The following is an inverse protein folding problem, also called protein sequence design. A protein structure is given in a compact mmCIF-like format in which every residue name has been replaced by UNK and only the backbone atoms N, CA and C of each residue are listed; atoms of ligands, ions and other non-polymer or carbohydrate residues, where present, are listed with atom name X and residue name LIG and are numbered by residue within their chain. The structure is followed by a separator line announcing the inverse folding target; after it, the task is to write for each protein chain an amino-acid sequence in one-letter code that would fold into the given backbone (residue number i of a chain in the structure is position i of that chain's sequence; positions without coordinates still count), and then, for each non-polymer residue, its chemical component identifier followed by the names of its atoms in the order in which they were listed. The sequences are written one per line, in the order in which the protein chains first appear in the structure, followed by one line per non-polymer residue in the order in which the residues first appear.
data_IF_998305360120
#
_entry.id   IF_998305360120
#
_cell.length_a   1.000
_cell.length_b   1.000
_cell.length_c   1.000
_cell.angle_alpha   90.00
_cell.angle_beta   90.00
_cell.angle_gamma   90.00
#
_symmetry.space_group_name_H-M   'P 1'
#
loop_
_entity.id
_entity.type
_entity.pdbx_description
1 polymer ?
#
# COMPACT_ATOMS: atom_id res chain seq x y z
N UNK A 1 -7.27 22.73 -24.93
CA UNK A 1 -7.58 21.75 -25.90
C UNK A 1 -8.63 21.44 -25.98
N UNK A 2 -9.79 21.44 -26.22
CA UNK A 2 -11.24 20.68 -26.59
C UNK A 2 -11.67 20.26 -25.47
N UNK A 3 -12.52 20.73 -24.94
CA UNK A 3 -13.32 20.64 -23.68
C UNK A 3 -14.88 19.96 -24.28
N UNK A 4 -15.18 19.45 -25.63
CA UNK A 4 -15.77 19.26 -26.29
C UNK A 4 -16.13 17.39 -26.09
N UNK A 5 -17.25 16.88 -26.04
CA UNK A 5 -17.09 15.56 -25.86
C UNK A 5 -17.19 14.90 -27.18
N UNK A 6 -16.53 13.86 -27.03
CA UNK A 6 -16.44 13.05 -28.63
C UNK A 6 -17.58 12.62 -29.20
N UNK A 7 -18.55 11.92 -27.98
CA UNK A 7 -19.69 11.45 -28.46
C UNK A 7 -21.07 11.69 -27.58
N UNK A 8 -22.18 11.56 -27.79
CA UNK A 8 -23.47 12.27 -26.69
C UNK A 8 -23.45 11.08 -25.44
N UNK A 9 -22.54 9.91 -25.77
CA UNK A 9 -22.34 8.49 -24.37
C UNK A 9 -21.83 9.42 -23.94
N UNK A 10 -20.21 10.28 -23.91
CA UNK A 10 -19.18 10.32 -23.26
C UNK A 10 -20.11 11.61 -22.62
N UNK A 11 -20.81 12.44 -23.49
CA UNK A 11 -21.64 13.73 -22.69
C UNK A 11 -22.38 13.39 -21.04
N UNK A 12 -23.01 12.34 -21.66
CA UNK A 12 -24.03 11.77 -20.72
C UNK A 12 -23.32 11.05 -19.57
N UNK A 13 -21.96 10.39 -19.54
CA UNK A 13 -21.17 10.24 -18.50
C UNK A 13 -20.66 11.22 -17.47
N UNK A 14 -20.25 12.24 -18.23
CA UNK A 14 -19.58 13.37 -17.79
C UNK A 14 -20.60 13.95 -16.45
N UNK A 15 -22.00 14.10 -17.65
CA UNK A 15 -23.35 14.66 -16.59
C UNK A 15 -23.45 14.32 -15.37
N UNK A 16 -23.79 12.69 -15.79
CA UNK A 16 -23.85 11.37 -14.59
C UNK A 16 -22.60 11.48 -13.53
N UNK A 17 -21.79 12.10 -13.75
CA UNK A 17 -20.51 11.84 -12.72
C UNK A 17 -20.51 13.02 -12.09
N UNK A 18 -21.05 14.70 -12.61
CA UNK A 18 -20.83 15.52 -12.31
C UNK A 18 -21.90 15.58 -11.33
N UNK A 19 -23.07 15.34 -11.83
CA UNK A 19 -24.52 14.73 -10.43
C UNK A 19 -24.30 14.03 -9.59
N UNK A 20 -23.12 13.11 -9.69
CA UNK A 20 -23.22 12.06 -8.53
C UNK A 20 -22.42 12.87 -7.35
N UNK A 21 -21.37 13.87 -8.17
CA UNK A 21 -20.51 14.58 -7.22
C UNK A 21 -21.25 15.29 -6.83
N UNK A 22 -22.15 16.43 -7.04
CA UNK A 22 -22.91 17.20 -6.51
C UNK A 22 -23.84 16.56 -4.89
N UNK A 23 -24.30 15.49 -5.79
CA UNK A 23 -25.29 14.52 -4.82
C UNK A 23 -24.49 14.70 -3.30
N UNK A 24 -23.04 13.88 -3.87
CA UNK A 24 -22.18 12.99 -2.64
C UNK A 24 -21.84 14.55 -2.08
N UNK A 25 -21.52 15.67 -2.15
CA UNK A 25 -21.54 16.78 -1.47
C UNK A 25 -22.34 17.30 -0.61
N UNK A 26 -23.50 17.13 -1.18
CA UNK A 26 -24.90 17.82 -0.97
C UNK A 26 -25.20 16.60 0.72
N UNK A 27 -24.92 15.49 0.09
CA UNK A 27 -25.48 14.08 1.15
C UNK A 27 -23.97 14.65 2.82
N UNK A 28 -23.07 14.71 2.25
CA UNK A 28 -21.66 14.95 3.37
C UNK A 28 -20.64 15.28 2.74
N UNK A 29 -20.00 16.73 2.98
CA UNK A 29 -19.24 16.72 2.37
C UNK A 29 -17.83 16.30 2.91
N UNK A 30 -17.65 15.81 3.64
CA UNK A 30 -16.59 14.72 4.09
C UNK A 30 -16.58 13.63 3.33
N UNK A 31 -17.52 13.34 2.85
CA UNK A 31 -17.36 11.74 1.93
C UNK A 31 -17.03 12.53 0.28
N UNK A 32 -17.29 13.68 -0.13
CA UNK A 32 -17.06 14.43 -1.19
C UNK A 32 -15.50 14.06 -1.91
N UNK A 33 -14.64 14.50 -0.80
CA UNK A 33 -13.31 14.26 -0.80
C UNK A 33 -12.35 12.70 -0.27
N UNK A 34 -13.95 11.59 -0.03
CA UNK A 34 -13.01 10.08 0.07
C UNK A 34 -12.90 9.40 -1.50
N UNK A 35 -11.57 9.44 -0.94
CA UNK A 35 -11.20 8.45 -2.86
C UNK A 35 -10.11 7.10 -1.65
N UNK A 36 -11.33 6.33 -2.46
CA UNK A 36 -10.66 4.88 -1.70
C UNK A 36 -9.84 4.15 -2.08
N UNK A 37 -9.19 5.01 -3.02
CA UNK A 37 -6.93 4.65 -3.02
C UNK A 37 -6.89 5.13 -2.04
N UNK A 38 -6.91 6.37 -1.35
CA UNK A 38 -6.51 6.81 -0.37
C UNK A 38 -6.96 5.94 1.30
N UNK A 39 -7.87 5.12 1.51
CA UNK A 39 -8.10 4.67 2.48
C UNK A 39 -6.69 3.81 3.14
N UNK A 40 -5.70 3.35 2.79
CA UNK A 40 -4.85 2.36 3.03
C UNK A 40 -3.68 3.35 3.72
N UNK A 41 -3.97 5.23 3.49
CA UNK A 41 -3.53 5.90 4.01
C UNK A 41 -3.85 6.20 5.70
N UNK A 42 -4.82 5.79 5.50
CA UNK A 42 -5.60 5.88 6.95
C UNK A 42 -5.35 5.32 7.93
N UNK A 43 -4.84 3.54 7.36
CA UNK A 43 -4.30 2.88 8.54
C UNK A 43 -3.07 3.01 8.97
N UNK A 44 -3.02 3.23 10.70
CA UNK A 44 -1.38 3.52 11.13
C UNK A 44 -1.06 2.59 11.32
N UNK A 45 0.74 2.57 11.14
CA UNK A 45 1.31 2.10 11.27
C UNK A 45 1.55 1.41 12.78
N UNK A 46 1.34 -0.08 13.18
CA UNK A 46 1.30 -0.57 14.25
C UNK A 46 2.18 -0.61 15.19
N UNK A 47 2.62 0.25 16.66
CA UNK A 47 4.19 -0.22 17.50
C UNK A 47 4.61 -1.56 16.74
N UNK A 48 5.94 -1.17 17.22
CA UNK A 48 6.92 -2.06 17.33
C UNK A 48 6.97 -3.25 18.31
N UNK A 49 6.29 -2.92 19.82
CA UNK A 49 6.09 -3.98 21.07
C UNK A 49 4.99 -4.86 20.55
N UNK A 50 3.56 -4.02 20.01
CA UNK A 50 3.01 -4.35 19.47
C UNK A 50 3.09 -5.50 18.95
N UNK A 51 4.19 -5.31 17.62
CA UNK A 51 4.71 -6.13 16.41
C UNK A 51 4.73 -7.19 16.98
N UNK A 52 5.96 -7.50 17.73
CA UNK A 52 6.72 -8.28 18.75
C UNK A 52 5.52 -9.01 20.07
N UNK A 53 5.01 -8.53 19.99
CA UNK A 53 3.58 -9.24 21.00
C UNK A 53 2.98 -9.88 19.73
N UNK A 54 2.46 -9.56 19.06
CA UNK A 54 1.48 -10.57 18.49
C UNK A 54 1.61 -11.23 16.63
N UNK A 55 2.74 -10.48 16.71
CA UNK A 55 3.93 -11.60 14.85
C UNK A 55 5.14 -11.98 15.92
N UNK A 56 6.03 -11.63 16.86
CA UNK A 56 7.18 -12.09 17.34
C UNK A 56 7.13 -13.53 18.06
N UNK A 57 7.99 -13.20 19.03
CA UNK A 57 8.72 -14.51 19.97
C UNK A 57 7.54 -14.41 21.35
N UNK A 58 6.39 -13.37 21.76
CA UNK A 58 6.05 -13.61 22.79
C UNK A 58 5.00 -14.38 23.23
N UNK A 59 4.52 -14.76 22.10
CA UNK A 59 3.70 -16.38 22.38
C UNK A 59 4.57 -17.32 21.78
N UNK A 60 5.53 -17.37 20.96
CA UNK A 60 6.17 -19.16 20.31
C UNK A 60 7.92 -18.48 20.27
N UNK A 61 8.39 -18.36 21.49
CA UNK A 61 9.52 -18.11 21.72
C UNK A 61 11.04 -18.65 20.75
N UNK A 62 10.68 -19.68 20.32
CA UNK A 62 11.41 -20.15 18.85
C UNK A 62 10.62 -19.91 17.64
N UNK A 63 9.96 -19.07 17.65
CA UNK A 63 9.42 -18.76 16.10
C UNK A 63 10.40 -17.47 15.78
N UNK A 64 9.82 -17.30 14.28
CA UNK A 64 10.18 -16.30 13.86
C UNK A 64 9.99 -14.91 14.61
N UNK A 65 11.00 -13.85 14.22
CA UNK A 65 10.42 -12.66 15.10
C UNK A 65 9.72 -11.63 13.85
N UNK A 66 9.10 -10.60 14.43
CA UNK A 66 7.95 -10.00 13.29
C UNK A 66 8.63 -9.41 12.13
N UNK A 67 9.90 -9.12 12.59
CA UNK A 67 10.91 -8.40 11.42
C UNK A 67 10.67 -9.25 10.17
N UNK A 68 11.20 -10.54 10.86
CA UNK A 68 11.43 -11.94 9.72
C UNK A 68 10.19 -11.90 9.19
N UNK A 69 9.06 -12.22 9.86
CA UNK A 69 7.78 -12.41 9.40
C UNK A 69 7.30 -11.57 8.23
N UNK A 70 7.45 -9.88 8.52
CA UNK A 70 7.04 -9.19 7.34
C UNK A 70 7.77 -8.97 6.39
N UNK A 71 9.22 -9.81 6.46
CA UNK A 71 10.08 -9.67 5.05
C UNK A 71 9.52 -10.38 4.59
N UNK A 72 9.32 -12.09 5.08
CA UNK A 72 8.73 -13.05 4.11
C UNK A 72 7.56 -12.33 3.95
N UNK A 73 6.58 -11.82 4.46
CA UNK A 73 5.45 -11.45 3.55
C UNK A 73 5.56 -10.66 2.64
N UNK A 74 6.39 -9.76 2.97
CA UNK A 74 6.24 -8.53 1.86
C UNK A 74 7.14 -9.91 0.32
N UNK A 75 8.06 -10.97 0.82
CA UNK A 75 8.76 -11.24 -0.54
C UNK A 75 7.05 -11.97 -0.92
N UNK A 76 6.59 -12.53 -0.26
CA UNK A 76 5.46 -13.54 -0.65
C UNK A 76 4.11 -12.57 -1.33
N UNK A 77 3.58 -10.72 -1.25
CA UNK A 77 3.17 -10.28 -2.07
C UNK A 77 3.80 -9.99 -3.09
N UNK A 78 5.11 -9.59 -2.90
CA UNK A 78 5.75 -9.48 -4.32
C UNK A 78 5.33 -10.57 -5.26
N UNK A 79 6.16 -11.64 -4.72
CA UNK A 79 6.23 -13.26 -5.48
C UNK A 79 4.35 -13.21 -6.21
N UNK A 80 3.52 -13.19 -5.31
CA UNK A 80 2.04 -12.72 -6.32
C UNK A 80 1.59 -11.90 -7.08
N UNK A 81 2.73 -11.02 -7.48
CA UNK A 81 2.51 -9.53 -8.84
C UNK A 81 2.58 -8.36 -8.32
N UNK A 82 2.74 -8.41 -6.67
CA UNK A 82 2.61 -7.32 -6.42
C UNK A 82 0.78 -6.54 -6.48
N UNK A 83 0.17 -7.10 -6.62
CA UNK A 83 -1.31 -6.88 -7.30
C UNK A 83 -2.00 -6.57 -5.98
N UNK A 84 -1.10 -6.21 -4.45
CA UNK A 84 -1.78 -5.94 -3.23
C UNK A 84 -0.81 -4.77 -2.59
N UNK A 85 -1.80 -3.24 -3.50
CA UNK A 85 -0.44 -2.51 -3.55
C UNK A 85 -0.79 -1.69 -1.69
N UNK A 86 -1.36 -1.97 -1.57
CA UNK A 86 -1.97 -0.98 0.10
C UNK A 86 -1.03 -2.52 1.15
N UNK A 87 -1.02 -3.33 0.92
CA UNK A 87 -0.66 -4.38 1.74
C UNK A 87 0.44 -4.19 1.76
N UNK A 88 1.64 -4.15 0.66
CA UNK A 88 2.92 -3.87 0.46
C UNK A 88 3.51 -2.43 1.17
N UNK A 89 2.80 -1.62 0.78
CA UNK A 89 3.12 -0.26 1.66
C UNK A 89 2.92 -0.38 3.32
N UNK A 90 2.25 -1.25 3.51
CA UNK A 90 1.72 -0.78 4.83
C UNK A 90 2.86 -2.11 5.38
N UNK A 91 3.18 -3.24 4.76
CA UNK A 91 4.42 -4.02 5.42
C UNK A 91 5.35 -3.78 5.18
N UNK A 92 5.59 -3.21 4.24
CA UNK A 92 7.04 -2.08 4.51
C UNK A 92 7.46 -0.97 5.70
N UNK A 93 6.29 -0.52 6.01
CA UNK A 93 6.22 0.93 7.25
C UNK A 93 6.37 -0.29 8.48
N UNK A 94 5.28 -1.09 8.33
CA UNK A 94 5.95 -2.19 9.85
C UNK A 94 7.15 -2.86 9.69
N UNK A 95 7.69 -3.14 8.41
CA UNK A 95 8.57 -4.35 8.62
C UNK A 95 9.97 -3.48 9.10
N UNK A 96 10.12 -1.53 8.94
CA UNK A 96 11.13 -0.85 8.99
C UNK A 96 10.75 -0.71 10.71
N UNK A 97 9.85 -0.43 11.16
CA UNK A 97 8.95 -0.16 12.56
C UNK A 97 9.59 -1.56 13.24
N UNK A 98 9.65 -2.46 13.05
CA UNK A 98 9.97 -3.77 13.82
C UNK A 98 11.77 -3.95 13.40
N UNK A 99 12.06 -2.43 13.02
CA UNK A 99 13.90 -2.81 12.86
C UNK A 99 14.17 -3.29 11.43
N UNK A 100 13.63 -3.68 10.36
CA UNK A 100 14.36 -3.64 9.31
C UNK A 100 15.02 -2.34 8.82
N UNK A 101 16.52 -2.47 7.77
CA UNK A 101 16.70 -1.74 7.26
C UNK A 101 16.08 -1.38 5.82
N UNK A 102 16.12 0.27 5.33
CA UNK A 102 16.13 0.25 3.60
C UNK A 102 16.80 -0.94 2.62
N UNK A 103 17.65 -1.36 3.02
CA UNK A 103 18.35 -2.19 2.18
C UNK A 103 17.25 -3.58 2.52
N UNK A 104 17.38 -4.27 3.62
CA UNK A 104 17.10 -5.57 4.09
C UNK A 104 15.30 -5.44 2.71
N UNK A 105 14.74 -4.18 3.18
CA UNK A 105 13.22 -4.39 2.27
C UNK A 105 13.44 -4.40 0.76
N UNK A 106 15.08 -3.72 0.21
CA UNK A 106 15.11 -4.11 -0.78
C UNK A 106 15.67 -5.10 -2.18
N UNK A 107 16.54 -5.64 -0.61
CA UNK A 107 16.83 -7.05 -0.74
C UNK A 107 16.34 -8.51 -0.66
N UNK A 108 14.95 -8.21 0.12
CA UNK A 108 13.89 -9.20 0.37
C UNK A 108 12.65 -8.79 -1.42
N UNK A 109 13.07 -7.71 -1.98
CA UNK A 109 11.65 -7.42 -3.25
C UNK A 109 13.30 -7.83 -4.12
N UNK A 110 14.66 -7.41 -4.17
CA UNK A 110 14.99 -7.99 -5.47
C UNK A 110 15.14 -10.04 -5.38
N UNK A 111 14.70 -10.76 -4.28
CA UNK A 111 15.22 -11.73 -4.70
C UNK A 111 13.64 -11.88 -5.11
N UNK A 112 12.72 -11.22 -5.26
CA UNK A 112 11.34 -12.00 -5.53
C UNK A 112 11.59 -11.97 -7.15
N UNK A 113 12.58 -11.01 -7.84
CA UNK A 113 12.41 -11.40 -9.48
C UNK A 113 12.68 -12.72 -9.84
N UNK A 114 13.09 -13.34 -8.87
CA UNK A 114 13.85 -14.71 -9.26
C UNK A 114 12.51 -16.02 -9.59
N UNK A 115 11.43 -15.66 -8.45
CA UNK A 115 10.21 -16.32 -8.52
C UNK A 115 8.87 -15.53 -9.41
N UNK A 116 8.46 -13.98 -9.17
CA UNK A 116 7.90 -13.48 -9.30
C UNK A 116 7.85 -12.83 -10.86
N UNK A 117 9.32 -12.88 -11.26
CA UNK A 117 9.75 -11.98 -12.17
C UNK A 117 10.05 -10.54 -11.88
N UNK A 118 10.93 -9.93 -13.00
CA UNK A 118 11.26 -8.57 -13.31
C UNK A 118 9.67 -7.23 -12.67
N UNK A 119 8.98 -7.52 -13.25
CA UNK A 119 8.20 -6.73 -13.58
C UNK A 119 7.33 -6.42 -12.19
N UNK A 120 6.82 -7.69 -11.51
CA UNK A 120 6.66 -7.81 -10.21
C UNK A 120 7.52 -6.95 -9.32
N UNK A 121 8.75 -7.51 -9.81
CA UNK A 121 10.22 -6.70 -8.50
C UNK A 121 9.79 -4.98 -8.89
N UNK A 122 10.01 -4.85 -9.96
CA UNK A 122 9.80 -3.19 -9.98
C UNK A 122 8.84 -3.09 -9.58
N UNK A 123 7.45 -3.71 -9.75
CA UNK A 123 6.57 -2.78 -9.22
C UNK A 123 6.49 -2.54 -7.58
N UNK A 124 6.71 -3.26 -7.01
CA UNK A 124 6.88 -3.30 -5.74
C UNK A 124 7.76 -2.48 -5.17
N UNK A 125 9.04 -1.96 -5.51
CA UNK A 125 10.15 -1.53 -5.55
C UNK A 125 9.80 0.50 -5.44
N UNK A 126 9.10 0.67 -6.06
CA UNK A 126 8.03 1.71 -6.40
C UNK A 126 6.86 2.00 -5.25
N UNK A 127 6.19 0.98 -4.86
CA UNK A 127 5.18 1.17 -3.64
C UNK A 127 6.04 0.87 -2.11
N UNK A 128 7.21 0.74 -2.38
CA UNK A 128 8.41 0.53 -1.08
C UNK A 128 8.94 1.88 -0.92
N UNK A 129 9.31 2.21 -2.18
CA UNK A 129 9.61 3.97 -1.85
C UNK A 129 8.21 4.80 -1.78
N UNK A 130 7.36 4.81 -2.14
CA UNK A 130 6.20 5.38 -1.75
C UNK A 130 6.26 5.54 -0.66
N UNK A 131 6.30 4.11 0.45
CA UNK A 131 5.63 4.16 1.24
C UNK A 131 7.20 4.78 2.68
N UNK A 132 7.87 4.59 2.16
CA UNK A 132 9.29 5.19 2.97
C UNK A 132 9.54 7.08 2.91
N UNK A 133 8.95 7.10 1.59
CA UNK A 133 9.25 8.90 1.54
C UNK A 133 8.55 9.34 2.72
N UNK A 134 7.15 8.58 2.88
CA UNK A 134 6.22 9.16 3.92
C UNK A 134 6.91 9.61 5.14
N UNK A 135 7.25 9.06 5.52
CA UNK A 135 8.77 8.71 7.04
C UNK A 135 9.07 9.98 7.55
N UNK A 136 9.30 10.64 5.85
CA UNK A 136 10.49 11.71 6.48
C UNK A 136 9.73 13.08 6.42
N UNK A 137 7.98 12.57 6.78
CA UNK A 137 7.61 14.53 6.24
C UNK A 137 6.75 14.62 7.38
N UNK A 138 6.88 13.70 8.71
CA UNK A 138 6.24 13.78 10.52
C UNK A 138 7.66 13.79 10.97
#
# INVERSE_FOLDING_TARGET
MTDTPANPFEALMRQTQSMAQDWVKAVNPALANFNPAQMDKLWPTVPAEMLEAFFGKQFNPEGLDAKTRLLLTLLGLTIQGAVAEAQIRLTVRHAVEAGATKQEVAETIGLAALFGGVPAMNKAMELATEALDRGEED
#
